data_IF_957756213212
#
_entry.id   IF_957756213212
#
_cell.length_a   1.000
_cell.length_b   1.000
_cell.length_c   1.000
_cell.angle_alpha   90.00
_cell.angle_beta   90.00
_cell.angle_gamma   90.00
#
_symmetry.space_group_name_H-M   'P 1'
#
loop_
_entity.id
_entity.type
_entity.pdbx_description
1 polymer ?
#
# COMPACT_ATOMS: atom_id res chain seq x y z
N UNK A 1 -14.93 -28.89 19.53
CA UNK A 1 -15.04 -28.45 18.46
C UNK A 1 -15.98 -27.70 17.97
N UNK A 2 -16.21 -26.00 17.50
CA UNK A 2 -17.14 -25.70 17.54
C UNK A 2 -18.21 -25.75 16.42
N UNK A 3 -17.84 -27.09 15.26
CA UNK A 3 -18.89 -27.51 14.01
C UNK A 3 -20.52 -27.60 14.93
N UNK A 4 -21.53 -27.03 14.46
CA UNK A 4 -22.52 -26.72 14.63
C UNK A 4 -23.50 -27.29 13.62
N UNK A 5 -24.73 -27.78 13.52
CA UNK A 5 -25.69 -28.04 12.62
C UNK A 5 -25.79 -26.66 11.72
N UNK A 6 -25.40 -25.72 12.14
CA UNK A 6 -25.46 -23.95 11.23
C UNK A 6 -24.33 -23.55 10.88
N UNK A 7 -23.11 -24.37 11.41
CA UNK A 7 -22.04 -24.06 11.14
C UNK A 7 -20.82 -23.77 12.23
N UNK A 8 -19.75 -23.13 11.86
CA UNK A 8 -18.52 -22.74 12.45
C UNK A 8 -18.91 -22.41 13.23
N UNK A 9 -19.29 -22.05 15.39
CA UNK A 9 -19.15 -21.59 16.23
C UNK A 9 -18.44 -21.80 17.19
N UNK A 10 -17.63 -20.53 17.09
CA UNK A 10 -16.38 -20.78 17.89
C UNK A 10 -16.60 -20.75 19.34
N UNK A 11 -15.92 -21.39 20.42
CA UNK A 11 -16.44 -21.26 21.85
C UNK A 11 -15.06 -19.64 22.40
N UNK A 12 -15.73 -19.19 23.03
CA UNK A 12 -14.88 -17.79 24.03
C UNK A 12 -13.55 -18.64 24.38
N UNK A 13 -12.63 -18.05 24.89
CA UNK A 13 -11.66 -18.21 25.97
C UNK A 13 -12.14 -19.37 26.92
N UNK A 14 -12.87 -18.27 27.93
CA UNK A 14 -13.31 -18.63 28.79
C UNK A 14 -14.45 -19.80 28.90
N UNK A 15 -15.27 -19.95 28.05
CA UNK A 15 -16.18 -21.14 27.99
C UNK A 15 -15.26 -22.85 27.49
N UNK A 16 -13.81 -22.28 26.73
CA UNK A 16 -13.10 -23.14 26.72
C UNK A 16 -12.22 -23.99 27.67
N UNK A 17 -12.29 -22.23 29.16
CA UNK A 17 -10.98 -22.81 30.19
C UNK A 17 -12.00 -23.39 31.21
N UNK A 18 -12.95 -23.18 30.95
CA UNK A 18 -14.07 -23.97 32.12
C UNK A 18 -14.70 -25.35 31.72
N UNK A 19 -14.16 -25.64 30.23
CA UNK A 19 -14.63 -27.26 30.00
C UNK A 19 -13.09 -28.12 30.15
N UNK A 20 -11.83 -27.06 29.69
CA UNK A 20 -10.59 -28.33 30.21
C UNK A 20 -10.83 -28.12 31.87
N UNK A 21 -11.37 -26.85 32.51
CA UNK A 21 -11.10 -27.15 34.26
C UNK A 21 -12.03 -28.23 34.48
N UNK A 22 -12.98 -28.30 33.92
CA UNK A 22 -14.01 -29.56 34.91
C UNK A 22 -13.17 -30.80 34.10
N UNK A 23 -12.99 -31.26 32.86
CA UNK A 23 -12.35 -32.43 32.33
C UNK A 23 -10.99 -32.91 33.29
N UNK A 24 -10.19 -31.42 33.97
CA UNK A 24 -9.08 -31.66 34.84
C UNK A 24 -9.55 -32.35 36.42
N UNK A 25 -10.88 -31.73 36.97
CA UNK A 25 -11.69 -32.09 37.83
C UNK A 25 -12.23 -33.78 37.84
N UNK A 26 -12.73 -34.23 36.95
CA UNK A 26 -13.60 -35.25 36.27
C UNK A 26 -12.19 -36.61 36.21
N UNK A 27 -10.84 -36.03 35.63
CA UNK A 27 -9.76 -37.13 35.82
C UNK A 27 -9.15 -37.26 37.06
N UNK A 28 -8.61 -35.85 38.24
CA UNK A 28 -7.74 -36.00 38.60
C UNK A 28 -8.26 -35.39 40.45
N UNK A 29 -9.46 -35.40 40.09
CA UNK A 29 -10.71 -35.30 41.16
C UNK A 29 -11.12 -33.63 41.36
N UNK A 30 -12.04 -33.99 42.38
CA UNK A 30 -12.80 -32.37 42.91
C UNK A 30 -12.26 -31.40 42.81
N UNK A 31 -11.36 -32.09 43.98
CA UNK A 31 -10.36 -30.83 45.29
C UNK A 31 -9.42 -29.86 44.33
N UNK A 32 -9.18 -30.36 43.09
CA UNK A 32 -7.83 -29.80 42.29
C UNK A 32 -7.96 -28.35 42.35
N UNK A 33 -6.84 -27.62 42.41
CA UNK A 33 -7.23 -25.72 42.37
C UNK A 33 -6.61 -25.63 40.78
N UNK A 34 -7.86 -25.56 40.04
CA UNK A 34 -7.58 -25.40 39.10
C UNK A 34 -7.59 -23.65 38.65
N UNK A 35 -7.84 -22.91 39.95
CA UNK A 35 -7.57 -21.40 39.57
C UNK A 35 -6.14 -20.53 39.02
N UNK A 36 -6.03 -19.49 38.67
CA UNK A 36 -4.97 -19.18 38.26
C UNK A 36 -3.84 -18.90 39.53
N UNK A 37 -4.48 -18.51 40.14
CA UNK A 37 -2.95 -18.50 41.42
C UNK A 37 -2.50 -19.50 41.92
N UNK A 38 -3.03 -20.56 41.11
CA UNK A 38 -2.26 -22.01 41.45
C UNK A 38 -1.54 -22.32 39.79
N UNK A 39 -0.48 -23.07 40.33
CA UNK A 39 0.37 -23.82 39.17
C UNK A 39 -0.73 -24.76 38.25
N UNK A 40 -1.22 -25.44 38.80
CA UNK A 40 -2.68 -26.09 37.92
C UNK A 40 -3.53 -25.33 36.73
N UNK A 41 -4.29 -24.70 37.41
CA UNK A 41 -4.65 -23.24 36.65
C UNK A 41 -3.97 -22.84 35.92
N UNK A 42 -2.64 -22.41 35.78
CA UNK A 42 -1.83 -21.64 34.82
C UNK A 42 -1.78 -22.75 33.97
N UNK A 43 -1.44 -23.87 34.28
CA UNK A 43 -1.19 -25.04 33.60
C UNK A 43 -2.27 -25.19 32.61
N UNK A 44 -3.34 -25.37 33.05
CA UNK A 44 -5.07 -25.71 32.24
C UNK A 44 -5.00 -24.44 31.38
N UNK A 45 -4.36 -23.23 32.14
CA UNK A 45 -4.76 -21.88 30.97
C UNK A 45 -4.31 -22.00 29.91
N UNK A 46 -2.73 -22.34 29.56
CA UNK A 46 -2.21 -22.88 28.85
C UNK A 46 -2.42 -23.70 27.26
N UNK A 47 -3.27 -24.76 28.48
CA UNK A 47 -3.73 -25.58 27.45
C UNK A 47 -5.04 -25.18 26.79
N UNK A 48 -5.91 -23.82 27.18
CA UNK A 48 -7.17 -23.75 26.55
C UNK A 48 -6.59 -22.67 25.62
N UNK A 49 -5.88 -21.98 26.16
CA UNK A 49 -4.95 -21.11 24.86
C UNK A 49 -4.45 -21.84 23.85
N UNK A 50 -4.14 -22.89 23.56
CA UNK A 50 -3.61 -23.96 22.64
C UNK A 50 -4.39 -24.58 21.59
N UNK A 51 -5.65 -25.22 22.65
CA UNK A 51 -7.41 -25.43 21.92
C UNK A 51 -7.82 -24.09 21.14
N UNK A 52 -7.90 -23.26 22.21
CA UNK A 52 -8.56 -21.87 21.23
C UNK A 52 -7.95 -21.39 20.15
N UNK A 53 -6.06 -21.65 19.71
CA UNK A 53 -5.60 -21.56 18.57
C UNK A 53 -5.99 -22.84 17.44
N UNK A 54 -6.10 -23.82 18.14
CA UNK A 54 -6.76 -24.92 17.21
C UNK A 54 -7.99 -25.11 16.34
N UNK A 55 -8.71 -24.18 17.45
CA UNK A 55 -10.25 -23.99 17.11
C UNK A 55 -10.83 -22.69 15.79
N UNK A 56 -8.97 -21.40 16.72
CA UNK A 56 -9.13 -20.32 15.19
C UNK A 56 -8.47 -21.25 14.10
N UNK A 57 -7.32 -21.72 13.55
CA UNK A 57 -7.22 -22.82 12.80
C UNK A 57 -7.88 -23.42 11.86
N UNK A 58 -9.22 -24.25 12.46
CA UNK A 58 -10.10 -25.05 12.43
C UNK A 58 -11.29 -24.51 11.54
N UNK A 59 -11.89 -22.95 12.04
CA UNK A 59 -12.97 -21.88 11.43
C UNK A 59 -12.14 -21.41 10.16
N UNK A 60 -10.59 -21.21 10.17
CA UNK A 60 -10.05 -20.57 9.09
C UNK A 60 -10.20 -21.45 8.12
N UNK A 61 -9.52 -22.85 8.00
CA UNK A 61 -10.04 -24.17 7.26
C UNK A 61 -11.10 -24.23 6.45
N UNK A 62 -12.27 -24.25 7.65
CA UNK A 62 -13.86 -24.33 7.36
C UNK A 62 -14.14 -23.14 6.47
N UNK A 63 -13.71 -22.05 6.50
CA UNK A 63 -14.19 -20.53 5.60
C UNK A 63 -13.53 -20.61 4.57
N UNK A 64 -12.55 -20.90 4.82
CA UNK A 64 -11.40 -20.86 3.24
C UNK A 64 -12.12 -21.30 1.84
N UNK A 65 -12.78 -22.51 1.24
CA UNK A 65 -13.11 -22.52 0.00
C UNK A 65 -14.84 -21.72 -0.15
N UNK A 66 -15.02 -21.11 0.86
CA UNK A 66 -16.44 -19.68 0.56
C UNK A 66 -15.64 -18.64 0.19
N UNK A 67 -16.14 -18.20 -0.66
CA UNK A 67 -15.72 -16.75 -1.62
C UNK A 67 -16.16 -15.99 -0.58
N UNK A 68 -17.36 -15.67 0.26
CA UNK A 68 -18.15 -14.60 0.84
C UNK A 68 -17.47 -14.65 2.47
N UNK A 69 -16.32 -15.45 2.57
CA UNK A 69 -15.78 -15.97 4.29
C UNK A 69 -14.12 -16.26 4.07
N UNK A 70 -13.63 -16.79 2.73
CA UNK A 70 -12.30 -16.69 2.45
C UNK A 70 -11.80 -15.60 2.77
N UNK A 71 -10.08 -15.73 3.47
CA UNK A 71 -9.56 -13.98 3.23
C UNK A 71 -8.15 -14.75 1.85
N UNK A 72 -7.46 -13.32 2.04
CA UNK A 72 -6.47 -12.99 1.61
C UNK A 72 -5.69 -14.06 0.51
N UNK A 73 -5.17 -15.10 0.11
CA UNK A 73 -4.62 -16.21 -1.00
C UNK A 73 -5.71 -17.11 -1.21
N UNK A 74 -6.85 -17.10 -0.06
CA UNK A 74 -7.38 -18.32 -0.28
C UNK A 74 -8.83 -17.80 -1.64
N UNK A 75 -9.27 -16.48 -1.44
CA UNK A 75 -9.88 -15.42 -2.48
C UNK A 75 -9.01 -15.56 -4.03
N UNK A 76 -7.87 -15.10 -3.55
CA UNK A 76 -6.72 -15.31 -4.93
C UNK A 76 -7.23 -16.63 -5.60
N UNK A 77 -7.04 -17.95 -5.10
CA UNK A 77 -7.24 -19.29 -5.49
C UNK A 77 -8.38 -19.22 -6.06
N UNK A 78 -9.86 -18.52 -4.94
CA UNK A 78 -10.94 -19.26 -5.52
C UNK A 78 -11.59 -17.97 -6.87
N UNK A 79 -10.73 -16.87 -6.96
CA UNK A 79 -10.84 -16.21 -8.44
C UNK A 79 -10.26 -16.58 -9.31
N UNK A 80 -9.09 -17.27 -9.11
CA UNK A 80 -8.02 -17.98 -10.25
C UNK A 80 -8.95 -19.01 -11.16
N UNK A 81 -9.11 -19.79 -10.31
CA UNK A 81 -10.55 -21.23 -10.62
C UNK A 81 -12.21 -20.77 -11.30
N UNK A 82 -12.07 -19.25 -10.81
CA UNK A 82 -13.49 -18.65 -12.06
C UNK A 82 -13.13 -17.47 -13.10
N UNK A 83 -11.23 -17.76 -13.17
CA UNK A 83 -10.79 -16.95 -14.53
C UNK A 83 -10.32 -15.11 -14.04
N UNK A 84 -10.36 -15.28 -12.53
CA UNK A 84 -10.78 -13.58 -12.03
C UNK A 84 -9.27 -13.73 -11.38
N UNK A 85 -8.36 -12.69 -11.83
CA UNK A 85 -7.16 -12.47 -11.27
C UNK A 85 -7.07 -11.06 -10.75
N UNK A 86 -5.52 -11.41 -9.92
CA UNK A 86 -6.12 -9.32 -9.28
C UNK A 86 -5.00 -9.28 -10.32
N UNK A 87 -5.33 -7.92 -10.68
CA UNK A 87 -4.48 -6.91 -11.72
C UNK A 87 -3.46 -6.36 -10.84
N UNK A 88 -2.19 -6.43 -11.07
CA UNK A 88 -0.99 -5.86 -10.94
C UNK A 88 -1.20 -4.37 -10.21
N UNK A 89 -0.20 -3.77 -9.44
CA UNK A 89 -0.23 -2.10 -9.55
C UNK A 89 0.75 -2.59 -10.28
N UNK A 90 0.00 -0.95 -10.90
CA UNK A 90 0.72 -0.11 -12.54
C UNK A 90 1.04 0.84 -11.70
N UNK A 91 2.42 1.44 -12.01
CA UNK A 91 2.69 2.88 -12.05
C UNK A 91 2.40 4.05 -12.33
N UNK A 92 2.19 4.87 -11.65
CA UNK A 92 1.34 6.39 -11.71
C UNK A 92 2.06 7.22 -13.47
N UNK A 93 1.32 7.62 -14.14
CA UNK A 93 1.70 7.55 -15.58
C UNK A 93 1.49 9.21 -15.06
N UNK A 94 2.56 10.48 -15.43
CA UNK A 94 1.90 11.70 -15.02
C UNK A 94 2.53 12.47 -16.39
N UNK A 95 2.11 13.91 -16.50
CA UNK A 95 2.71 14.87 -17.04
C UNK A 95 3.17 15.91 -16.85
N UNK A 96 4.78 15.81 -16.98
CA UNK A 96 5.55 17.35 -16.28
C UNK A 96 5.64 18.13 -16.97
N UNK A 97 5.73 19.37 -16.54
CA UNK A 97 5.83 20.80 -17.40
C UNK A 97 7.08 21.16 -16.67
N UNK A 98 8.39 21.49 -17.18
CA UNK A 98 9.71 21.72 -17.42
C UNK A 98 9.72 23.10 -18.32
N UNK A 99 10.41 23.88 -17.00
CA UNK A 99 10.87 25.14 -17.73
C UNK A 99 12.24 25.09 -17.70
N UNK A 100 13.16 25.22 -18.45
CA UNK A 100 14.84 25.65 -18.58
C UNK A 100 14.94 26.31 -19.97
N UNK A 101 16.21 26.58 -20.09
CA UNK A 101 16.53 27.18 -21.63
C UNK A 101 16.12 26.78 -22.36
N UNK A 102 16.03 27.59 -23.70
CA UNK A 102 15.51 27.10 -25.01
C UNK A 102 16.75 26.29 -25.76
N UNK A 103 16.03 25.35 -26.26
CA UNK A 103 16.85 24.30 -26.98
C UNK A 103 17.65 23.18 -25.83
N UNK A 104 17.67 23.18 -25.04
CA UNK A 104 17.62 22.54 -23.78
C UNK A 104 17.11 20.90 -24.18
N UNK A 105 17.90 19.83 -24.11
CA UNK A 105 17.10 18.91 -24.49
C UNK A 105 17.43 18.18 -23.19
N UNK A 106 16.14 17.28 -22.52
CA UNK A 106 15.69 16.34 -21.46
C UNK A 106 15.45 14.96 -21.78
N UNK A 107 16.70 14.48 -21.70
CA UNK A 107 16.93 12.50 -22.35
C UNK A 107 15.63 11.82 -21.07
N UNK A 108 15.74 10.84 -22.27
CA UNK A 108 14.79 9.95 -21.40
C UNK A 108 15.23 9.22 -20.28
N UNK A 109 14.90 9.33 -19.35
CA UNK A 109 15.44 8.33 -18.19
C UNK A 109 15.59 9.49 -17.18
N UNK A 110 15.43 10.77 -16.89
CA UNK A 110 15.42 12.00 -16.41
C UNK A 110 14.48 11.97 -15.52
N UNK A 111 15.13 11.62 -14.12
CA UNK A 111 14.77 11.74 -12.87
C UNK A 111 14.19 12.77 -12.12
N UNK A 112 13.02 12.69 -11.53
CA UNK A 112 12.02 13.74 -10.44
C UNK A 112 11.63 12.94 -9.38
N UNK A 113 11.64 13.85 -8.67
CA UNK A 113 11.55 13.70 -7.12
C UNK A 113 10.37 14.38 -6.15
N UNK A 114 9.32 14.08 -5.54
CA UNK A 114 8.41 14.77 -4.55
C UNK A 114 9.48 14.73 -3.47
N UNK A 115 9.25 15.82 -2.60
CA UNK A 115 9.42 15.88 -1.04
C UNK A 115 9.77 14.59 -0.24
N UNK A 116 8.93 13.95 -0.71
CA UNK A 116 8.31 12.58 -0.22
C UNK A 116 8.92 11.47 -0.61
N UNK A 117 9.84 11.79 -1.26
CA UNK A 117 10.80 10.44 -1.84
C UNK A 117 10.05 9.73 -3.29
N UNK A 118 9.28 10.17 -3.79
CA UNK A 118 8.40 9.37 -4.80
C UNK A 118 9.25 9.43 -6.12
N UNK A 119 9.67 8.74 -6.35
CA UNK A 119 10.76 9.16 -7.93
C UNK A 119 9.79 9.16 -9.11
N UNK A 120 10.62 9.60 -10.16
CA UNK A 120 9.58 9.52 -11.63
C UNK A 120 10.62 9.37 -12.42
N UNK A 121 10.41 8.83 -13.50
CA UNK A 121 11.11 8.94 -14.67
C UNK A 121 10.81 9.44 -16.11
N UNK A 122 11.17 10.41 -16.97
CA UNK A 122 10.99 10.70 -18.16
C UNK A 122 10.73 9.01 -19.54
N UNK A 123 9.38 9.25 -19.67
CA UNK A 123 9.58 8.44 -21.01
C UNK A 123 9.98 8.43 -22.51
N UNK A 124 10.47 9.64 -22.41
CA UNK A 124 11.22 10.07 -23.65
C UNK A 124 11.73 11.01 -23.76
N UNK A 125 12.74 11.27 -24.64
CA UNK A 125 13.30 12.58 -24.64
C UNK A 125 12.18 13.95 -25.09
N UNK A 126 12.42 15.00 -24.96
CA UNK A 126 11.88 16.00 -24.89
C UNK A 126 13.17 17.11 -25.56
N UNK A 127 12.85 18.19 -26.41
CA UNK A 127 13.35 19.41 -26.78
C UNK A 127 12.36 20.30 -26.03
N UNK A 128 13.13 21.31 -25.55
CA UNK A 128 12.54 22.76 -25.26
C UNK A 128 12.65 23.50 -26.16
N UNK A 129 11.19 23.85 -27.07
CA UNK A 129 11.58 24.01 -28.79
C UNK A 129 12.18 25.45 -28.82
N UNK A 130 11.84 26.40 -27.27
CA UNK A 130 12.31 27.99 -27.28
C UNK A 130 11.82 28.63 -26.17
N UNK A 131 11.77 30.17 -26.27
CA UNK A 131 11.26 30.98 -24.99
C UNK A 131 9.97 30.54 -25.37
N UNK A 132 9.20 30.79 -24.54
CA UNK A 132 8.02 30.39 -24.14
C UNK A 132 7.13 31.65 -24.01
N UNK A 133 5.48 31.65 -24.28
CA UNK A 133 5.23 33.31 -23.93
C UNK A 133 4.15 32.82 -22.86
N UNK A 134 4.16 33.57 -21.60
CA UNK A 134 2.67 33.64 -21.01
C UNK A 134 2.17 35.07 -20.71
N UNK A 135 0.50 35.68 -20.28
CA UNK A 135 -0.20 36.48 -19.85
C UNK A 135 0.14 37.01 -18.93
N UNK A 136 0.82 38.38 -19.13
CA UNK A 136 0.51 39.12 -17.81
C UNK A 136 -0.63 39.26 -17.25
N UNK A 137 -0.60 39.91 -16.30
CA UNK A 137 -1.89 40.71 -15.87
C UNK A 137 -2.51 41.71 -16.90
N UNK A 138 -2.33 42.12 -17.86
CA UNK A 138 -2.91 42.97 -18.69
C UNK A 138 -3.53 42.05 -19.88
N UNK A 139 -2.67 40.62 -20.16
CA UNK A 139 -3.44 40.16 -21.16
C UNK A 139 -2.84 40.00 -21.99
N UNK A 140 -1.41 40.38 -22.29
CA UNK A 140 -0.21 40.73 -23.55
C UNK A 140 0.59 39.54 -22.75
N UNK A 141 0.78 39.30 -24.27
CA UNK A 141 2.12 37.74 -24.30
C UNK A 141 3.07 38.52 -24.17
N UNK A 142 3.46 38.29 -22.89
CA UNK A 142 5.34 38.41 -22.45
C UNK A 142 6.15 36.98 -22.21
N UNK A 143 7.64 37.20 -22.92
CA UNK A 143 8.70 35.79 -22.81
C UNK A 143 8.29 35.45 -21.38
N UNK A 144 8.51 34.30 -20.80
CA UNK A 144 8.56 33.28 -19.55
C UNK A 144 10.37 33.79 -19.42
N UNK A 145 10.16 34.54 -17.88
CA UNK A 145 11.51 34.43 -17.57
C UNK A 145 11.46 34.09 -16.45
N UNK A 146 12.70 33.28 -15.97
CA UNK A 146 13.63 33.13 -14.86
C UNK A 146 13.41 34.04 -13.90
N UNK A 147 13.86 33.47 -12.65
CA UNK A 147 13.74 34.48 -11.27
C UNK A 147 15.19 35.36 -11.67
N UNK A 148 16.33 35.41 -12.22
CA UNK A 148 17.27 36.18 -12.94
C UNK A 148 17.11 37.31 -14.25
N UNK A 149 15.81 36.99 -14.70
CA UNK A 149 15.14 37.67 -15.74
C UNK A 149 15.72 37.38 -17.13
N UNK A 150 16.45 36.42 -17.02
CA UNK A 150 16.47 35.47 -18.65
C UNK A 150 15.25 35.01 -19.29
N UNK A 151 15.56 34.50 -20.61
CA UNK A 151 13.95 34.12 -20.98
C UNK A 151 14.37 32.99 -21.45
N UNK A 152 12.99 32.08 -20.62
CA UNK A 152 13.05 30.51 -20.54
C UNK A 152 12.22 29.94 -21.80
N UNK A 153 12.38 28.77 -21.80
CA UNK A 153 11.50 27.61 -22.85
C UNK A 153 11.10 26.89 -21.67
N UNK A 154 9.88 26.46 -22.27
CA UNK A 154 8.21 25.17 -21.79
C UNK A 154 8.33 24.21 -22.37
N UNK A 155 8.70 23.20 -21.96
CA UNK A 155 7.81 21.72 -22.61
C UNK A 155 7.29 20.71 -21.77
N UNK A 156 5.99 20.11 -22.49
CA UNK A 156 5.54 18.94 -21.50
C UNK A 156 6.03 17.57 -21.52
N UNK A 157 6.38 16.53 -20.57
CA UNK A 157 7.75 15.29 -20.98
C UNK A 157 6.44 14.56 -20.61
N UNK A 158 5.80 12.99 -20.44
CA UNK A 158 5.49 12.69 -19.89
C UNK A 158 6.43 11.46 -18.64
N UNK A 159 6.35 11.17 -17.78
CA UNK A 159 6.92 11.08 -16.82
C UNK A 159 6.31 9.45 -16.30
N UNK A 160 6.90 8.20 -15.90
CA UNK A 160 6.48 6.78 -14.91
C UNK A 160 7.10 7.12 -13.45
N UNK A 161 5.90 6.88 -12.66
CA UNK A 161 6.81 6.29 -10.93
C UNK A 161 7.64 5.17 -11.09
N UNK A 162 8.31 5.02 -10.31
CA UNK A 162 9.47 3.99 -10.22
C UNK A 162 8.64 3.07 -9.18
N UNK A 163 8.12 3.39 -8.46
CA UNK A 163 6.97 1.98 -7.77
C UNK A 163 6.19 2.26 -8.25
N UNK A 164 5.23 1.34 -8.27
CA UNK A 164 3.65 0.79 -8.67
C UNK A 164 2.38 0.94 -7.68
N UNK A 165 1.41 1.24 -8.08
CA UNK A 165 1.03 0.97 -7.11
C UNK A 165 0.35 2.26 -6.28
N UNK A 166 -0.16 2.27 -5.08
CA UNK A 166 -0.73 3.87 -4.38
C UNK A 166 0.44 4.76 -3.68
N UNK A 167 1.71 3.99 -3.24
CA UNK A 167 2.88 4.39 -3.09
C UNK A 167 3.60 5.37 -3.96
N UNK A 168 3.00 5.08 -5.46
CA UNK A 168 3.26 5.85 -6.43
C UNK A 168 2.80 7.18 -7.09
N UNK A 169 1.70 7.11 -6.21
CA UNK A 169 0.86 8.35 -6.20
C UNK A 169 0.81 9.51 -5.90
N UNK A 170 1.10 10.62 -6.31
CA UNK A 170 1.23 12.04 -5.89
C UNK A 170 0.36 13.01 -6.15
N UNK A 171 0.11 14.33 -5.80
CA UNK A 171 -0.67 15.08 -5.93
C UNK A 171 -0.22 16.07 -7.10
N UNK A 172 -1.02 16.73 -7.60
CA UNK A 172 -0.58 17.73 -8.96
C UNK A 172 0.25 18.90 -7.93
N UNK A 173 1.33 19.01 -8.73
CA UNK A 173 2.07 20.13 -8.79
C UNK A 173 3.29 19.67 -7.43
N UNK A 174 3.63 18.74 -7.06
CA UNK A 174 4.64 18.41 -5.74
C UNK A 174 5.59 17.44 -6.64
N UNK A 175 5.74 17.32 -7.51
CA UNK A 175 6.77 16.51 -8.16
C UNK A 175 7.60 17.83 -8.64
N UNK A 176 9.10 17.76 -8.24
CA UNK A 176 10.72 18.27 -8.25
C UNK A 176 11.57 17.93 -8.93
N UNK A 177 12.64 19.06 -9.46
CA UNK A 177 13.89 19.03 -9.77
C UNK A 177 14.72 18.51 -8.50
N UNK A 178 15.16 17.17 -7.68
CA UNK A 178 16.32 17.33 -6.65
C UNK A 178 17.31 16.77 -7.16
N UNK A 179 17.53 17.18 -8.37
CA UNK A 179 19.22 16.23 -8.75
C UNK A 179 19.95 17.33 -9.39
N UNK A 180 20.02 18.18 -8.39
CA UNK A 180 21.03 19.87 -9.12
C UNK A 180 22.00 19.44 -9.92
N UNK A 181 22.62 20.08 -10.86
CA UNK A 181 23.75 20.42 -11.58
C UNK A 181 23.36 20.58 -12.88
N UNK A 182 22.45 21.09 -13.37
CA UNK A 182 22.64 20.88 -15.42
C UNK A 182 21.48 22.35 -15.16
N UNK A 183 20.88 23.01 -14.39
CA UNK A 183 20.24 24.44 -14.82
C UNK A 183 18.65 24.10 -15.29
N UNK A 184 18.40 22.94 -14.90
CA UNK A 184 16.81 22.90 -14.73
C UNK A 184 16.18 23.20 -13.71
N UNK A 185 15.51 24.31 -13.41
CA UNK A 185 14.64 24.49 -12.41
C UNK A 185 13.09 24.67 -12.77
N UNK A 186 12.52 24.00 -12.52
CA UNK A 186 11.70 23.14 -13.20
C UNK A 186 9.94 22.99 -11.81
N UNK A 187 9.64 24.22 -11.78
CA UNK A 187 8.09 23.53 -11.05
C UNK A 187 7.06 22.81 -11.41
N UNK A 188 7.16 22.11 -11.24
CA UNK A 188 5.76 21.34 -12.26
C UNK A 188 4.86 21.88 -11.48
N UNK A 189 3.42 22.18 -12.61
CA UNK A 189 1.98 22.63 -11.92
C UNK A 189 1.34 21.29 -12.60
#
# INVERSE_FOLDING_TARGET
MGLTDKGFDREELDDIREGVNQRFKESLGDSLATDDAHRFGQFAGAISVGKNLVEQLAELTYNSPYTLRGRDQDLDISGSDIGVSRTPATAATVYLQIDADPDTVIPEGTQYSTADGVVFNTLDEAKVPGVATVKDDTGADVPLTDDDGNEIGRVTVQAQANEPGVSGNVSAGTITDEGGSDGSEGIAG
#
